data_IF_814727153867
#
_entry.id   IF_814727153867
#
_cell.length_a   1.000
_cell.length_b   1.000
_cell.length_c   1.000
_cell.angle_alpha   90.00
_cell.angle_beta   90.00
_cell.angle_gamma   90.00
#
_symmetry.space_group_name_H-M   'P 1'
#
loop_
_entity.id
_entity.type
_entity.pdbx_description
1 polymer ?
#
# COMPACT_ATOMS: atom_id res chain seq x y z
N UNK A 1 -9.58 -7.11 3.90
CA UNK A 1 -8.73 -6.86 3.06
C UNK A 1 -9.01 -7.19 1.68
N UNK A 2 -9.44 -6.25 0.81
CA UNK A 2 -10.02 -6.48 -0.58
C UNK A 2 -9.74 -7.64 -1.48
N UNK A 3 -8.49 -7.77 -1.48
CA UNK A 3 -7.17 -8.99 -2.05
C UNK A 3 -7.92 -10.42 -1.28
N UNK A 4 -8.46 -10.40 -0.36
CA UNK A 4 -8.61 -12.09 0.31
C UNK A 4 -9.98 -12.87 -0.52
N UNK A 5 -10.45 -11.76 -1.70
CA UNK A 5 -11.23 -12.93 -2.42
C UNK A 5 -10.56 -13.56 -3.23
N UNK A 6 -8.91 -13.29 -3.69
CA UNK A 6 -8.08 -14.33 -4.54
C UNK A 6 -7.41 -15.03 -4.02
N UNK A 7 -8.40 -16.02 -3.92
CA UNK A 7 -6.98 -17.37 -3.30
C UNK A 7 -5.80 -17.88 -4.13
N UNK A 8 -4.82 -16.95 -3.82
CA UNK A 8 -3.61 -17.67 -4.29
C UNK A 8 -3.33 -18.42 -4.32
N UNK A 9 -2.60 -19.23 -4.77
CA UNK A 9 -1.71 -20.52 -4.94
C UNK A 9 -1.03 -20.74 -3.66
N UNK A 10 -1.55 -20.93 -2.18
CA UNK A 10 -1.22 -21.05 -0.83
C UNK A 10 -1.33 -22.41 -0.67
N UNK A 11 -0.46 -23.10 -0.43
CA UNK A 11 -0.54 -24.63 -0.34
C UNK A 11 -1.42 -25.59 0.71
N UNK A 12 -2.00 -24.06 1.77
CA UNK A 12 -2.35 -23.99 2.90
C UNK A 12 -3.22 -23.01 2.84
N UNK A 13 -4.83 -22.94 2.52
CA UNK A 13 -5.58 -21.78 2.89
C UNK A 13 -6.06 -21.76 4.27
N UNK A 14 -5.49 -20.43 4.49
CA UNK A 14 -5.93 -20.06 6.33
C UNK A 14 -6.86 -20.24 6.53
N UNK A 15 -7.50 -19.89 5.80
CA UNK A 15 -9.08 -19.36 5.36
C UNK A 15 -10.18 -20.63 5.58
N UNK A 16 -10.34 -21.51 6.30
CA UNK A 16 -11.19 -22.87 6.45
C UNK A 16 -12.83 -22.91 5.42
N UNK A 17 -12.72 -21.91 4.95
CA UNK A 17 -14.05 -22.20 3.98
C UNK A 17 -13.96 -20.53 3.07
N UNK A 18 -13.80 -21.79 1.59
CA UNK A 18 -13.58 -20.48 0.63
C UNK A 18 -14.87 -20.11 0.16
N UNK A 19 -16.25 -20.54 0.32
CA UNK A 19 -17.41 -19.78 0.34
C UNK A 19 -17.58 -18.89 0.83
N UNK A 20 -17.18 -18.63 2.02
CA UNK A 20 -17.45 -17.38 2.85
C UNK A 20 -16.57 -15.77 2.33
N UNK A 21 -15.66 -16.37 1.76
CA UNK A 21 -14.44 -15.33 1.76
C UNK A 21 -15.36 -14.81 -0.05
N UNK A 22 -16.00 -15.35 -0.89
CA UNK A 22 -16.81 -14.62 -1.81
C UNK A 22 -17.88 -13.88 -1.54
N UNK A 23 -18.61 -13.65 -0.19
CA UNK A 23 -19.20 -12.76 0.23
C UNK A 23 -18.78 -11.40 0.65
N UNK A 24 -17.01 -10.98 0.28
CA UNK A 24 -17.10 -9.46 0.52
C UNK A 24 -16.70 -9.04 -1.19
N UNK A 25 -18.25 -8.06 -0.39
CA UNK A 25 -18.49 -7.69 -1.40
C UNK A 25 -18.58 -5.86 -1.31
N UNK A 26 -19.07 -4.94 -2.21
CA UNK A 26 -19.11 -3.41 -1.69
C UNK A 26 -20.45 -3.29 -0.65
N UNK A 27 -21.53 -4.22 -0.68
CA UNK A 27 -22.12 -3.99 0.30
C UNK A 27 -21.63 -4.56 1.56
N UNK A 28 -21.27 -5.38 1.92
CA UNK A 28 -20.44 -5.33 3.07
C UNK A 28 -19.52 -4.05 3.61
N UNK A 29 -18.95 -3.67 2.68
CA UNK A 29 -18.01 -2.55 2.74
C UNK A 29 -18.72 -1.25 3.55
N UNK A 30 -20.32 -1.05 2.53
CA UNK A 30 -21.17 -0.32 2.76
C UNK A 30 -21.70 -0.44 4.68
N UNK A 31 -22.20 -1.71 5.13
CA UNK A 31 -22.33 -2.02 6.19
C UNK A 31 -21.36 -1.76 7.34
N UNK A 32 -20.56 -2.12 7.21
CA UNK A 32 -19.20 -1.89 7.84
C UNK A 32 -19.05 -0.64 8.16
N UNK A 33 -19.15 0.41 7.28
CA UNK A 33 -19.32 1.86 7.21
C UNK A 33 -20.14 2.83 7.93
N UNK A 34 -21.59 1.97 7.37
CA UNK A 34 -22.76 2.52 8.92
C UNK A 34 -22.42 2.09 9.93
N UNK A 35 -21.83 1.10 10.57
CA UNK A 35 -21.66 0.40 12.08
C UNK A 35 -20.64 0.70 12.50
N UNK A 36 -19.42 1.94 12.01
CA UNK A 36 -18.28 2.04 12.69
C UNK A 36 -17.95 3.65 12.52
N UNK A 37 -17.60 4.03 14.00
CA UNK A 37 -17.26 5.57 13.69
C UNK A 37 -15.46 5.76 13.19
N UNK A 38 -15.01 4.08 13.13
CA UNK A 38 -13.65 4.17 13.12
C UNK A 38 -13.17 4.58 11.41
N UNK A 39 -12.30 5.29 11.22
CA UNK A 39 -11.48 5.35 10.38
C UNK A 39 -11.40 4.21 9.20
N UNK A 40 -12.02 4.29 8.07
CA UNK A 40 -12.13 2.85 7.46
C UNK A 40 -11.06 3.35 5.92
N UNK A 41 -10.40 1.59 6.09
CA UNK A 41 -8.98 1.59 5.23
C UNK A 41 -9.58 0.11 4.29
N UNK A 42 -9.57 0.71 2.98
CA UNK A 42 -9.90 -0.05 2.41
C UNK A 42 -8.14 -0.87 1.50
N UNK A 43 -7.74 -1.88 1.62
CA UNK A 43 -6.75 -2.96 1.05
C UNK A 43 -7.12 -3.56 0.26
N UNK A 44 -6.00 -3.83 -0.79
CA UNK A 44 -5.98 -4.33 -1.95
C UNK A 44 -6.27 -3.93 -3.19
N UNK A 45 -6.11 -2.41 -3.05
CA UNK A 45 -7.05 -1.66 -4.28
C UNK A 45 -5.91 -1.97 -5.39
N UNK A 46 -6.55 -2.16 -6.61
CA UNK A 46 -4.76 -2.07 -7.76
C UNK A 46 -5.93 -1.64 -9.04
N UNK A 47 -7.32 -1.08 -8.94
CA UNK A 47 -8.14 -0.69 -9.92
C UNK A 47 -8.45 0.96 -9.45
N UNK A 48 -8.68 1.80 -10.67
CA UNK A 48 -8.88 3.37 -10.48
C UNK A 48 -10.30 2.81 -10.37
N UNK A 49 -10.98 2.21 -11.04
CA UNK A 49 -12.90 1.57 -10.50
C UNK A 49 -12.70 1.46 -9.03
N UNK A 50 -12.00 0.41 -8.65
CA UNK A 50 -11.61 -0.12 -6.94
C UNK A 50 -12.08 1.55 -6.36
N UNK A 51 -10.35 2.31 -6.48
CA UNK A 51 -10.00 3.24 -6.21
C UNK A 51 -11.68 4.43 -5.54
N UNK A 52 -11.91 4.75 -6.87
CA UNK A 52 -12.83 5.94 -6.72
C UNK A 52 -14.45 5.07 -5.92
N UNK A 53 -14.56 3.90 -6.04
CA UNK A 53 -15.95 3.42 -5.86
C UNK A 53 -15.86 3.20 -3.80
N UNK A 54 -14.10 2.83 -3.55
CA UNK A 54 -13.81 3.13 -2.32
C UNK A 54 -14.05 4.36 -1.47
N UNK A 55 -13.42 5.51 -1.97
CA UNK A 55 -14.01 6.80 -1.94
C UNK A 55 -15.47 7.37 -1.72
N UNK A 56 -16.36 6.66 -2.91
CA UNK A 56 -17.81 7.06 -2.66
C UNK A 56 -18.03 6.19 -1.75
N UNK A 57 -17.77 5.22 -1.48
CA UNK A 57 -17.97 3.93 -0.08
C UNK A 57 -17.72 5.49 1.42
N UNK A 58 -17.29 6.39 1.01
CA UNK A 58 -16.59 6.95 2.43
C UNK A 58 -15.41 6.37 2.83
N UNK A 59 -14.79 5.87 2.36
CA UNK A 59 -13.10 5.54 2.90
C UNK A 59 -12.12 6.66 3.03
N UNK A 60 -11.37 6.26 4.22
CA UNK A 60 -10.52 7.70 4.83
C UNK A 60 -9.39 6.91 4.33
N UNK A 61 -8.90 5.84 3.79
CA UNK A 61 -8.03 5.27 3.03
C UNK A 61 -7.97 4.31 1.93
N UNK A 62 -7.50 4.37 0.71
CA UNK A 62 -7.64 3.28 0.22
C UNK A 62 -5.55 2.66 -0.08
N UNK A 63 -5.66 1.52 0.19
CA UNK A 63 -4.74 1.14 0.58
C UNK A 63 -4.33 -0.12 -1.15
N UNK A 64 -3.12 0.59 -1.53
CA UNK A 64 -2.91 0.02 -2.43
C UNK A 64 -1.76 -1.26 -2.60
N UNK A 65 -2.27 -2.27 -3.19
CA UNK A 65 -1.23 -3.69 -2.44
C UNK A 65 -1.74 -4.90 -3.54
N UNK A 66 -0.68 -5.51 -4.00
CA UNK A 66 -0.60 -6.79 -4.77
C UNK A 66 -0.80 -7.64 -3.54
N UNK A 67 -0.68 -7.63 -2.85
CA UNK A 67 0.31 -8.73 -0.88
C UNK A 67 1.50 -9.59 -1.76
N UNK A 68 2.40 -8.47 -2.17
CA UNK A 68 3.61 -9.09 -2.11
C UNK A 68 3.31 -9.76 -3.34
N UNK A 69 2.55 -9.91 -4.34
CA UNK A 69 2.40 -10.55 -5.61
C UNK A 69 2.19 -12.08 -5.24
N UNK A 70 1.29 -12.81 -3.93
CA UNK A 70 1.10 -14.15 -3.47
C UNK A 70 -0.12 -14.43 -3.65
N UNK A 71 -1.44 -13.26 -4.37
CA UNK A 71 -2.60 -13.39 -4.42
C UNK A 71 -2.99 -13.57 -6.36
N UNK A 72 -1.79 -13.07 -6.67
CA UNK A 72 -2.35 -13.82 -8.70
C UNK A 72 -1.29 -13.42 -9.28
N UNK A 73 -0.19 -14.57 -9.74
CA UNK A 73 0.62 -14.37 -10.72
C UNK A 73 0.04 -13.30 -11.61
N UNK A 74 1.30 -12.74 -11.94
CA UNK A 74 0.89 -11.60 -13.11
C UNK A 74 0.15 -10.07 -12.87
N UNK A 75 0.02 -10.20 -11.33
CA UNK A 75 -0.85 -8.89 -11.06
C UNK A 75 0.02 -7.97 -10.83
N UNK A 76 -0.41 -6.08 -11.51
CA UNK A 76 0.00 -5.53 -11.40
C UNK A 76 0.67 -4.96 -10.28
N UNK A 77 1.75 -4.17 -10.64
CA UNK A 77 2.87 -3.89 -9.56
C UNK A 77 2.29 -2.99 -8.63
N UNK A 78 2.41 -2.74 -7.50
CA UNK A 78 2.19 -0.98 -6.97
C UNK A 78 2.72 0.09 -7.35
N UNK A 79 3.99 -0.11 -8.17
CA UNK A 79 4.23 0.92 -8.78
C UNK A 79 3.15 1.27 -10.29
N UNK A 80 2.82 0.32 -10.62
CA UNK A 80 2.04 1.07 -11.94
C UNK A 80 0.72 0.96 -11.57
N UNK A 81 0.09 0.29 -10.43
CA UNK A 81 -0.75 0.79 -9.71
C UNK A 81 -1.40 2.26 -9.31
N UNK A 82 -0.26 2.46 -8.72
CA UNK A 82 -0.47 4.14 -8.09
C UNK A 82 -0.21 4.90 -8.97
N UNK A 83 0.66 4.87 -10.12
CA UNK A 83 0.71 5.74 -11.05
C UNK A 83 -0.66 5.70 -11.64
N UNK A 84 -1.25 4.71 -12.23
CA UNK A 84 -2.81 4.74 -12.93
C UNK A 84 -3.61 5.12 -11.69
N UNK A 85 -3.51 5.32 -10.26
CA UNK A 85 -4.89 5.42 -9.87
C UNK A 85 -4.46 6.72 -9.30
N UNK A 86 -3.23 7.19 -8.99
CA UNK A 86 -2.77 9.02 -8.63
C UNK A 86 -3.38 9.67 -9.09
N UNK A 87 -2.87 9.78 -10.50
CA UNK A 87 -3.21 10.69 -11.73
C UNK A 87 -4.48 11.01 -11.78
N UNK A 88 -5.60 9.63 -11.56
CA UNK A 88 -6.85 10.04 -11.86
C UNK A 88 -7.76 9.93 -10.91
N UNK A 89 -7.29 10.57 -9.56
CA UNK A 89 -7.76 10.66 -8.13
C UNK A 89 -7.75 12.15 -8.12
N UNK A 90 -8.85 12.96 -8.06
CA UNK A 90 -8.94 14.51 -8.01
C UNK A 90 -9.16 14.58 -6.44
N UNK A 91 -10.07 13.41 -5.49
CA UNK A 91 -10.14 13.65 -4.30
C UNK A 91 -8.85 13.93 -3.81
N UNK A 92 -8.60 14.78 -2.24
CA UNK A 92 -7.29 14.81 -1.69
C UNK A 92 -7.52 14.22 -0.28
N UNK A 93 -8.63 13.84 -0.13
CA UNK A 93 -9.24 13.87 1.41
C UNK A 93 -8.60 12.50 1.68
N UNK A 94 -9.21 12.23 0.89
CA UNK A 94 -8.62 10.07 1.02
C UNK A 94 -6.93 9.88 0.92
N UNK A 95 -6.85 9.37 2.13
CA UNK A 95 -5.15 8.91 2.37
C UNK A 95 -4.97 7.89 1.07
N UNK A 96 -3.73 8.04 0.48
CA UNK A 96 -3.03 6.78 -0.45
C UNK A 96 -2.36 5.95 0.47
N UNK A 97 -2.23 4.64 0.66
CA UNK A 97 -1.48 4.21 1.28
C UNK A 97 -1.15 3.06 -0.14
N UNK A 98 0.29 2.50 0.17
CA UNK A 98 1.35 1.43 -0.92
C UNK A 98 2.24 0.67 -0.20
N UNK A 99 2.18 -0.27 -0.83
CA UNK A 99 2.39 -1.35 -0.40
C UNK A 99 3.38 -2.17 -1.80
N UNK A 100 4.67 -3.19 -1.10
CA UNK A 100 4.99 -3.99 -2.02
C UNK A 100 6.45 -3.59 -2.65
N UNK A 101 7.35 -4.62 -2.37
CA UNK A 101 8.93 -4.43 -3.41
C UNK A 101 9.33 -3.72 -2.57
N UNK A 102 9.06 -2.52 -1.91
CA UNK A 102 9.81 -1.70 -0.31
C UNK A 102 10.96 -2.42 0.41
N UNK A 103 12.47 -2.55 -0.10
CA UNK A 103 13.81 -2.93 0.63
C UNK A 103 14.35 -1.48 1.09
N UNK A 104 14.18 -0.72 0.14
CA UNK A 104 15.43 0.59 0.28
C UNK A 104 14.82 1.26 0.48
N UNK A 105 15.29 2.70 1.38
CA UNK A 105 14.87 4.03 1.81
C UNK A 105 14.10 4.66 0.11
N UNK A 106 15.11 4.54 -0.81
CA UNK A 106 14.78 5.13 -2.05
C UNK A 106 13.63 4.68 -3.23
N UNK A 107 13.08 3.32 -2.40
CA UNK A 107 11.82 2.73 -2.94
C UNK A 107 10.63 3.60 -2.34
N UNK A 108 10.79 3.95 -1.00
CA UNK A 108 9.62 4.65 -0.16
C UNK A 108 9.88 5.99 -0.84
N UNK A 109 11.00 6.59 -1.14
CA UNK A 109 10.78 8.11 -2.30
C UNK A 109 10.51 7.78 -3.73
N UNK A 110 10.33 6.43 -3.89
CA UNK A 110 9.31 6.19 -5.24
C UNK A 110 7.98 6.60 -5.29
N UNK A 111 7.74 5.76 -4.22
CA UNK A 111 6.44 5.70 -4.06
C UNK A 111 5.61 7.25 -3.45
N UNK A 112 6.35 8.11 -2.55
CA UNK A 112 6.12 8.98 -2.17
C UNK A 112 5.49 9.71 -3.32
N UNK A 113 6.48 10.01 -4.32
CA UNK A 113 6.61 10.96 -5.50
C UNK A 113 5.67 10.43 -6.53
N UNK A 114 5.21 9.37 -6.47
CA UNK A 114 3.90 8.62 -7.27
C UNK A 114 2.72 9.22 -6.23
N UNK A 115 2.60 9.59 -5.28
CA UNK A 115 1.53 10.81 -4.73
C UNK A 115 1.04 9.44 -3.21
N UNK A 116 1.71 8.43 -2.98
CA UNK A 116 1.56 8.13 -1.66
C UNK A 116 1.80 9.10 -0.47
N UNK A 117 0.69 8.89 0.55
CA UNK A 117 0.61 9.53 1.61
C UNK A 117 1.59 8.51 2.62
N UNK A 118 1.68 7.61 2.45
CA UNK A 118 2.27 6.33 3.49
C UNK A 118 2.44 5.28 2.54
N UNK A 119 3.53 4.60 2.87
CA UNK A 119 4.35 3.42 2.58
C UNK A 119 4.28 2.65 3.40
N UNK A 120 3.73 1.05 2.85
CA UNK A 120 3.71 -0.01 4.25
C UNK A 120 5.05 -1.20 3.48
N UNK A 121 5.60 -1.32 4.74
CA UNK A 121 6.52 -2.33 4.45
C UNK A 121 6.24 -4.01 5.16
N UNK A 122 6.77 -4.64 4.05
CA UNK A 122 6.45 -6.11 4.71
C UNK A 122 7.80 -7.01 5.18
N UNK A 123 8.34 -7.58 4.44
CA UNK A 123 9.46 -8.67 4.33
C UNK A 123 10.10 -8.27 4.89
N UNK A 124 10.77 -7.15 4.97
CA UNK A 124 11.83 -6.56 5.88
C UNK A 124 11.57 -6.57 7.38
N UNK A 125 10.57 -6.08 7.71
CA UNK A 125 10.45 -5.96 8.98
C UNK A 125 10.16 -7.61 9.43
N UNK A 126 9.66 -8.40 8.72
CA UNK A 126 9.56 -10.38 9.14
C UNK A 126 11.04 -10.39 9.11
N UNK A 127 12.05 -10.67 8.40
CA UNK A 127 13.05 -10.44 8.36
C UNK A 127 14.16 -10.05 9.24
N UNK A 128 13.36 -8.85 9.98
CA UNK A 128 14.59 -8.36 11.16
C UNK A 128 13.70 -8.75 12.64
N UNK A 129 11.91 -9.60 12.63
CA UNK A 129 11.58 -9.64 13.36
C UNK A 129 12.12 -11.62 13.94
N UNK A 130 12.23 -12.13 13.05
CA UNK A 130 12.95 -13.09 12.74
C UNK A 130 14.41 -13.17 13.16
N UNK A 131 15.47 -12.09 12.85
CA UNK A 131 16.74 -12.48 12.88
C UNK A 131 17.47 -11.79 14.52
N UNK A 132 16.32 -10.70 14.95
CA UNK A 132 16.67 -10.26 16.93
C UNK A 132 15.02 -10.37 17.19
N UNK A 133 13.96 -10.67 16.90
CA UNK A 133 12.99 -9.99 17.42
C UNK A 133 12.58 -8.75 17.52
N UNK A 134 12.30 -7.79 18.57
CA UNK A 134 12.10 -6.11 18.16
C UNK A 134 13.28 -5.21 18.02
N UNK A 135 14.51 -6.19 18.56
CA UNK A 135 15.74 -5.41 17.98
C UNK A 135 15.80 -5.00 16.39
N UNK A 136 15.67 -6.30 16.12
CA UNK A 136 15.65 -6.63 14.33
C UNK A 136 14.73 -5.50 13.99
N UNK A 137 13.76 -5.85 13.89
CA UNK A 137 12.27 -4.75 13.80
C UNK A 137 13.03 -3.20 13.48
N UNK A 138 13.30 -2.74 14.73
CA UNK A 138 13.81 -1.09 14.98
C UNK A 138 15.13 -1.58 13.89
N UNK A 139 15.83 -2.10 14.13
CA UNK A 139 16.97 -1.81 12.84
C UNK A 139 16.69 -1.71 11.35
N UNK A 140 15.52 -2.67 11.19
CA UNK A 140 15.26 -2.29 9.86
C UNK A 140 14.66 -0.65 9.22
N UNK A 141 13.74 -0.46 10.56
CA UNK A 141 13.05 0.97 10.39
C UNK A 141 14.42 2.16 10.58
N UNK A 142 15.69 2.00 11.36
CA UNK A 142 16.48 2.77 11.49
C UNK A 142 17.49 3.17 10.13
N UNK A 143 17.58 1.39 9.12
CA UNK A 143 18.34 1.40 7.73
C UNK A 143 17.27 2.29 6.68
N UNK A 144 15.81 1.70 7.07
CA UNK A 144 15.46 2.33 5.78
C UNK A 144 14.91 3.64 5.95
N UNK A 145 14.81 4.48 7.20
CA UNK A 145 14.74 6.05 7.69
C UNK A 145 16.30 6.35 7.10
N UNK A 146 17.13 5.93 7.50
CA UNK A 146 18.47 6.68 6.96
C UNK A 146 18.96 6.49 5.42
N UNK A 147 18.80 5.32 5.09
CA UNK A 147 18.87 5.09 3.77
C UNK A 147 17.68 6.49 3.23
N UNK A 148 16.20 7.13 3.56
CA UNK A 148 15.05 7.35 2.89
C UNK A 148 15.77 8.90 3.24
N UNK A 149 16.50 9.11 4.04
CA UNK A 149 17.02 10.61 4.14
C UNK A 149 18.33 10.82 3.31
N UNK A 150 19.34 9.85 3.27
CA UNK A 150 20.20 9.94 1.99
C UNK A 150 19.66 10.41 0.94
N UNK A 151 18.92 9.61 0.19
CA UNK A 151 18.06 9.67 -0.48
C UNK A 151 17.35 10.87 -0.74
N UNK A 152 16.81 11.85 -0.29
CA UNK A 152 16.31 12.93 -0.28
C UNK A 152 17.04 14.25 -0.33
N UNK A 153 18.76 14.00 0.72
CA UNK A 153 19.78 14.86 0.62
C UNK A 153 20.30 14.84 -0.80
N UNK A 154 20.43 13.80 -1.29
CA UNK A 154 21.00 13.60 -2.81
C UNK A 154 19.93 13.93 -3.82
N UNK A 155 18.90 14.05 -3.51
CA UNK A 155 17.84 14.53 -4.76
C UNK A 155 17.60 16.16 -4.24
N UNK A 156 18.17 16.64 -3.36
CA UNK A 156 18.16 18.07 -3.35
C UNK A 156 16.54 18.58 -2.17
N UNK A 157 15.91 17.82 -1.46
CA UNK A 157 14.94 17.81 -1.22
C UNK A 157 15.14 18.20 0.55
N UNK A 158 14.88 19.27 1.19
CA UNK A 158 15.39 19.76 2.48
C UNK A 158 13.90 18.61 3.09
N UNK A 159 13.28 18.77 2.70
CA UNK A 159 11.54 17.76 3.79
C UNK A 159 10.67 17.16 2.70
N UNK A 160 10.09 16.36 3.28
CA UNK A 160 8.84 15.41 2.92
C UNK A 160 7.60 16.31 2.09
N UNK A 161 7.61 17.75 2.42
CA UNK A 161 6.84 18.43 1.80
C UNK A 161 7.29 19.55 0.50
N UNK A 162 8.91 19.54 0.83
CA UNK A 162 9.39 19.96 -0.76
C UNK A 162 9.28 18.95 -1.73
N UNK A 163 9.32 17.33 -1.45
CA UNK A 163 9.29 16.63 -2.31
C UNK A 163 8.32 16.09 -3.00
N UNK A 164 7.04 16.43 -1.87
CA UNK A 164 5.79 15.90 -2.50
C UNK A 164 5.31 16.92 -3.51
N UNK A 165 5.61 18.17 -3.86
CA UNK A 165 5.28 19.36 -4.91
C UNK A 165 6.27 19.22 -5.67
N UNK A 166 7.22 18.32 -6.29
CA UNK A 166 8.39 18.08 -7.14
C UNK A 166 8.54 16.70 -7.79
N UNK A 167 7.24 16.51 -8.40
CA UNK A 167 7.38 14.79 -8.73
C UNK A 167 8.21 14.47 -9.87
N UNK A 168 8.60 13.25 -9.27
CA UNK A 168 9.57 12.75 -10.31
C UNK A 168 9.21 12.68 -11.84
N UNK A 169 9.85 12.54 -12.74
CA UNK A 169 9.57 12.61 -13.56
C UNK A 169 9.78 10.88 -14.55
N UNK A 170 9.06 10.09 -14.69
CA UNK A 170 8.84 9.43 -15.41
C UNK A 170 9.44 9.01 -16.54
N UNK A 171 10.62 8.62 -17.03
CA UNK A 171 11.02 8.26 -18.44
C UNK A 171 10.38 6.92 -18.65
N UNK A 172 9.81 6.65 -19.98
CA UNK A 172 9.16 5.57 -20.66
C UNK A 172 10.75 4.94 -21.79
#
# INVERSE_FOLDING_TARGET
NYDARNFGKRSNPISPNPKKALNYNWNLVKFIKKNTKLPLIIKGILSVGDAKKSIQLGANAIWISNHGGRMLNSGISGVDAILNISKKLKNKKTKIIVDGGVQKGSDIIKYLSLGADFVGIGRPAMYGLICNGFKGVNKIFNILNSETTSTMINGGFKDLSSFKKNRLEIYE
#
